data_IF_000083153962
#
_entry.id   IF_000083153962
#
_cell.length_a   1.000
_cell.length_b   1.000
_cell.length_c   1.000
_cell.angle_alpha   90.00
_cell.angle_beta   90.00
_cell.angle_gamma   90.00
#
_symmetry.space_group_name_H-M   'P 1'
#
loop_
_entity.id
_entity.type
_entity.pdbx_description
1 polymer ?
#
# COMPACT_ATOMS: atom_id res chain seq x y z
N UNK A 1 -6.81 108.01 23.07
CA UNK A 1 -8.39 107.54 22.52
C UNK A 1 -7.57 105.89 21.43
N UNK A 2 -9.11 105.08 21.50
CA UNK A 2 -8.57 103.53 21.30
C UNK A 2 -8.60 103.51 19.84
N UNK A 3 -7.60 102.52 19.66
CA UNK A 3 -7.29 101.76 18.16
C UNK A 3 -8.55 100.74 18.06
N UNK A 4 -9.21 100.63 17.24
CA UNK A 4 -10.31 99.90 16.79
C UNK A 4 -9.67 98.52 16.34
N UNK A 5 -9.94 97.19 16.49
CA UNK A 5 -9.49 95.78 16.29
C UNK A 5 -10.30 95.38 15.20
N UNK A 6 -9.81 95.72 14.11
CA UNK A 6 -10.07 94.64 12.78
C UNK A 6 -10.53 93.23 12.93
N UNK A 7 -11.55 92.56 13.23
CA UNK A 7 -12.10 91.32 13.32
C UNK A 7 -12.05 90.45 11.90
N UNK A 8 -10.86 89.80 11.51
CA UNK A 8 -10.82 89.09 10.49
C UNK A 8 -11.68 88.34 10.46
N UNK A 9 -12.91 88.39 9.03
CA UNK A 9 -14.03 87.20 8.89
C UNK A 9 -13.12 85.82 7.99
N UNK A 10 -13.20 84.70 9.08
CA UNK A 10 -12.97 83.32 8.20
C UNK A 10 -14.05 83.05 7.02
N UNK A 11 -13.08 82.21 6.12
CA UNK A 11 -14.46 82.48 4.85
C UNK A 11 -14.68 81.05 5.59
N UNK A 12 -16.00 81.40 5.56
CA UNK A 12 -16.49 79.69 5.56
C UNK A 12 -16.74 78.30 4.50
N UNK A 13 -16.36 78.91 3.47
CA UNK A 13 -16.14 77.71 2.28
C UNK A 13 -14.30 77.52 2.64
N UNK A 14 -14.10 77.68 3.41
CA UNK A 14 -12.41 77.36 3.76
C UNK A 14 -12.45 76.49 4.71
N UNK A 15 -13.56 76.66 5.81
CA UNK A 15 -14.00 75.80 6.96
C UNK A 15 -14.52 74.51 6.47
N UNK A 16 -15.62 74.84 5.42
CA UNK A 16 -16.12 73.40 4.65
C UNK A 16 -15.30 72.74 4.14
N UNK A 17 -14.42 72.80 3.08
CA UNK A 17 -13.59 72.22 2.44
C UNK A 17 -12.60 71.68 2.98
N UNK A 18 -12.27 72.46 4.42
CA UNK A 18 -10.95 71.43 5.60
C UNK A 18 -11.77 70.47 6.13
N UNK A 19 -13.45 70.58 6.70
CA UNK A 19 -13.81 69.36 7.55
C UNK A 19 -14.59 68.30 6.39
N UNK A 20 -14.63 68.90 5.52
CA UNK A 20 -15.01 67.67 4.21
C UNK A 20 -13.45 66.73 4.04
N UNK A 21 -12.49 67.20 3.91
CA UNK A 21 -11.45 66.62 3.20
C UNK A 21 -11.09 65.93 4.81
N UNK A 22 -11.22 66.44 6.03
CA UNK A 22 -10.93 65.27 7.07
C UNK A 22 -12.07 64.34 7.36
N UNK A 23 -13.32 64.52 7.11
CA UNK A 23 -14.39 63.73 6.77
C UNK A 23 -13.98 62.57 5.68
N UNK A 24 -13.47 62.81 4.33
CA UNK A 24 -13.06 61.70 3.89
C UNK A 24 -11.77 60.71 4.10
N UNK A 25 -10.75 61.69 4.81
CA UNK A 25 -9.40 61.02 5.17
C UNK A 25 -10.08 60.39 6.12
N UNK A 26 -10.91 60.69 7.24
CA UNK A 26 -11.91 59.47 8.58
C UNK A 26 -12.29 58.59 7.50
N UNK A 27 -13.14 58.36 6.53
CA UNK A 27 -13.52 57.37 5.91
C UNK A 27 -12.58 56.44 5.30
N UNK A 28 -12.00 57.19 4.46
CA UNK A 28 -10.50 56.22 3.82
C UNK A 28 -10.07 55.64 4.98
N UNK A 29 -9.38 55.97 6.30
CA UNK A 29 -8.66 55.54 7.30
C UNK A 29 -9.88 54.25 7.64
N UNK A 30 -11.29 54.30 7.60
CA UNK A 30 -12.01 53.19 8.68
C UNK A 30 -12.46 52.34 7.92
N UNK A 31 -12.46 52.99 6.22
CA UNK A 31 -13.30 52.02 4.90
C UNK A 31 -11.66 50.88 4.55
N UNK A 32 -10.70 51.91 4.45
CA UNK A 32 -9.51 51.58 4.11
C UNK A 32 -8.84 50.25 4.82
N UNK A 33 -8.70 50.56 6.27
CA UNK A 33 -7.94 49.66 7.41
C UNK A 33 -8.89 48.59 7.64
N UNK A 34 -10.62 48.99 7.78
CA UNK A 34 -11.73 47.68 8.00
C UNK A 34 -11.21 46.76 6.21
N UNK A 35 -10.96 47.13 4.90
CA UNK A 35 -10.80 46.52 3.82
C UNK A 35 -9.53 45.44 3.92
N UNK A 36 -8.12 46.62 4.43
CA UNK A 36 -6.94 45.51 4.80
C UNK A 36 -7.02 44.59 5.84
N UNK A 37 -8.01 44.52 7.07
CA UNK A 37 -8.05 43.68 7.94
C UNK A 37 -9.18 42.45 7.49
N UNK A 38 -10.18 42.40 6.58
CA UNK A 38 -10.88 41.40 6.60
C UNK A 38 -9.53 41.08 4.92
N UNK A 39 -9.15 41.54 3.93
CA UNK A 39 -7.78 41.33 3.20
C UNK A 39 -7.28 40.55 3.93
N UNK A 40 -6.42 40.72 5.30
CA UNK A 40 -5.60 40.10 5.80
C UNK A 40 -6.40 38.67 6.38
N UNK A 41 -7.34 38.78 6.84
CA UNK A 41 -8.42 37.71 7.32
C UNK A 41 -8.86 36.50 6.47
N UNK A 42 -9.14 36.82 5.53
CA UNK A 42 -9.55 35.73 4.31
C UNK A 42 -8.58 35.60 3.76
N UNK A 43 -6.92 36.31 3.37
CA UNK A 43 -6.01 35.60 2.88
C UNK A 43 -4.81 35.16 3.99
N UNK A 44 -5.12 35.44 4.81
CA UNK A 44 -4.37 34.05 6.45
C UNK A 44 -4.85 32.83 5.42
N UNK A 45 -3.84 32.40 4.87
CA UNK A 45 -3.62 31.10 4.61
C UNK A 45 -3.80 30.22 5.58
N UNK A 46 -4.76 29.51 6.38
CA UNK A 46 -4.15 28.97 7.79
C UNK A 46 -3.32 27.96 7.30
N UNK A 47 -2.35 28.07 8.18
CA UNK A 47 -1.21 27.21 8.21
C UNK A 47 -1.86 25.86 8.18
N UNK A 48 -2.01 24.76 7.28
CA UNK A 48 -2.82 23.64 6.88
C UNK A 48 -1.49 22.83 7.97
N UNK A 49 -2.06 22.56 8.89
CA UNK A 49 -1.11 21.61 9.78
C UNK A 49 -0.86 20.04 9.14
N UNK A 50 -0.49 20.30 7.53
CA UNK A 50 -0.38 19.01 6.92
C UNK A 50 0.89 17.63 7.87
N UNK A 51 0.51 16.74 8.13
CA UNK A 51 1.30 15.52 8.15
C UNK A 51 2.47 15.87 7.35
N UNK A 52 2.65 16.48 5.92
CA UNK A 52 4.16 16.59 5.28
C UNK A 52 5.16 17.79 6.03
N UNK A 53 4.09 19.18 6.57
CA UNK A 53 4.79 20.03 7.47
C UNK A 53 5.48 19.27 8.99
N UNK A 54 4.55 18.88 9.46
CA UNK A 54 4.93 18.02 10.21
C UNK A 54 6.16 16.94 10.69
N UNK A 55 5.99 16.38 9.64
CA UNK A 55 7.30 15.21 9.60
C UNK A 55 8.74 16.08 9.35
N UNK A 56 8.58 17.30 8.16
CA UNK A 56 9.86 18.16 7.77
C UNK A 56 10.39 19.04 8.90
N UNK A 57 9.50 19.41 9.77
CA UNK A 57 9.63 20.04 11.37
C UNK A 57 10.45 19.58 11.85
N UNK A 58 9.44 17.92 12.54
CA UNK A 58 10.09 17.07 13.36
C UNK A 58 11.51 16.76 13.31
N UNK A 59 12.00 16.27 11.63
CA UNK A 59 13.17 15.49 11.63
C UNK A 59 14.30 16.83 10.72
N UNK A 60 14.23 18.23 10.94
CA UNK A 60 15.01 18.91 10.62
C UNK A 60 16.86 18.57 10.94
N UNK A 61 17.01 18.20 11.95
CA UNK A 61 18.10 17.58 12.86
C UNK A 61 18.29 16.60 12.04
N UNK A 62 17.50 15.76 11.47
CA UNK A 62 17.64 14.32 11.61
C UNK A 62 19.00 13.75 9.96
N UNK A 63 20.12 13.69 10.61
CA UNK A 63 20.94 13.26 9.41
C UNK A 63 20.43 12.38 8.45
N UNK A 64 19.66 11.16 8.97
CA UNK A 64 19.06 10.62 7.77
C UNK A 64 17.65 10.81 6.77
N UNK A 65 17.66 12.02 7.34
CA UNK A 65 15.99 12.78 6.31
C UNK A 65 16.82 13.84 5.63
N UNK A 66 17.30 13.87 4.39
CA UNK A 66 18.30 14.33 3.44
C UNK A 66 17.09 15.05 2.47
N UNK A 67 17.98 16.68 2.05
CA UNK A 67 17.39 17.09 0.79
C UNK A 67 17.99 16.57 -0.67
N UNK A 68 17.09 16.28 -1.74
CA UNK A 68 18.30 15.59 -2.78
C UNK A 68 16.64 16.29 -3.93
N UNK A 69 17.44 17.75 -4.70
CA UNK A 69 16.57 17.76 -6.07
C UNK A 69 15.08 18.84 -5.56
N UNK A 70 15.22 19.44 -4.10
CA UNK A 70 14.79 19.99 -3.13
C UNK A 70 13.14 18.85 -2.46
N UNK A 71 13.60 17.46 -3.02
CA UNK A 71 12.03 17.10 -2.05
C UNK A 71 12.89 16.47 -0.79
N UNK A 72 12.66 15.82 0.23
CA UNK A 72 12.93 15.06 1.38
C UNK A 72 13.13 13.33 1.48
N UNK A 73 14.16 13.25 1.42
CA UNK A 73 14.13 11.48 1.34
C UNK A 73 14.69 11.10 3.09
N UNK A 74 13.76 10.00 3.34
CA UNK A 74 14.25 9.30 4.47
C UNK A 74 15.62 8.61 3.77
N UNK A 75 16.36 8.41 4.76
CA UNK A 75 17.30 7.30 4.06
C UNK A 75 18.32 6.52 5.30
N UNK A 76 18.75 5.38 4.76
CA UNK A 76 19.29 4.78 6.34
C UNK A 76 18.98 3.52 6.33
N UNK A 77 19.05 3.31 7.65
CA UNK A 77 18.95 1.70 8.27
C UNK A 77 18.23 2.00 9.65
N UNK A 78 16.83 1.76 10.10
CA UNK A 78 16.61 2.04 11.49
C UNK A 78 15.71 3.40 11.35
N UNK A 79 14.89 3.32 10.89
CA UNK A 79 14.11 5.52 10.14
C UNK A 79 12.73 4.92 11.24
N UNK A 80 12.42 5.86 11.41
CA UNK A 80 11.50 6.22 12.32
C UNK A 80 10.30 6.74 10.91
N UNK A 81 9.91 6.47 10.28
CA UNK A 81 9.12 6.62 8.72
C UNK A 81 8.00 5.87 8.25
N UNK A 82 7.14 5.12 9.75
CA UNK A 82 6.50 4.27 9.28
C UNK A 82 5.11 5.09 9.44
N UNK A 83 3.97 4.23 7.67
CA UNK A 83 2.39 5.41 8.01
C UNK A 83 1.97 3.95 7.97
N UNK A 84 0.55 3.75 8.60
CA UNK A 84 -0.36 2.59 8.55
C UNK A 84 -1.66 3.59 7.74
N UNK A 85 -2.23 2.67 6.71
CA UNK A 85 -3.05 2.73 5.58
C UNK A 85 -3.73 1.65 5.15
N UNK A 86 -4.96 1.50 5.21
CA UNK A 86 -5.69 0.20 4.94
C UNK A 86 -5.41 -1.09 5.61
N UNK A 87 -5.20 -0.76 6.62
CA UNK A 87 -4.22 -1.96 7.34
C UNK A 87 -3.26 -2.49 7.26
N UNK A 88 -2.49 -1.67 6.38
CA UNK A 88 -1.00 -2.01 5.60
C UNK A 88 0.12 -0.90 6.49
N UNK A 89 1.44 -1.58 6.85
CA UNK A 89 2.28 -0.92 7.09
C UNK A 89 2.97 -0.32 5.47
N UNK A 90 3.31 1.53 5.98
CA UNK A 90 4.08 1.49 4.80
C UNK A 90 5.34 2.34 5.30
N UNK A 91 5.97 2.94 4.44
CA UNK A 91 8.10 3.68 4.84
C UNK A 91 7.86 4.72 3.33
N UNK A 92 7.63 5.91 4.51
CA UNK A 92 7.64 7.30 3.56
C UNK A 92 9.15 6.85 2.86
N UNK A 93 8.96 7.13 1.68
CA UNK A 93 10.56 7.21 0.36
C UNK A 93 10.82 8.59 1.10
N UNK A 94 9.27 9.64 0.66
CA UNK A 94 9.89 10.71 0.16
C UNK A 94 8.96 12.25 0.90
N UNK A 95 9.16 13.16 0.95
CA UNK A 95 8.42 14.10 0.46
C UNK A 95 8.74 15.23 -0.61
N UNK A 96 7.36 15.08 -1.51
CA UNK A 96 7.63 15.73 -2.54
C UNK A 96 7.59 17.27 -2.41
N UNK A 97 7.93 18.17 -3.67
CA UNK A 97 8.26 19.21 -4.17
C UNK A 97 6.82 19.90 -3.65
N UNK A 98 6.00 19.25 -3.66
CA UNK A 98 4.16 19.85 -3.77
C UNK A 98 3.55 19.45 -2.11
N UNK A 99 4.67 18.46 -1.71
CA UNK A 99 3.98 18.81 -0.42
C UNK A 99 3.31 16.91 -0.31
N UNK A 100 2.91 16.47 -1.37
CA UNK A 100 2.20 15.22 -1.10
C UNK A 100 3.82 13.98 -0.44
N UNK A 101 3.57 13.32 0.11
CA UNK A 101 3.98 12.07 0.64
C UNK A 101 3.97 10.57 -0.37
N UNK A 102 4.96 10.66 -0.58
CA UNK A 102 5.29 9.16 -1.66
C UNK A 102 5.95 7.84 -0.53
N UNK A 103 4.83 6.93 -0.65
CA UNK A 103 5.26 5.73 0.19
C UNK A 103 4.98 4.75 -0.21
N UNK A 104 6.05 3.35 0.44
CA UNK A 104 6.28 2.08 -0.22
C UNK A 104 5.89 1.12 0.48
N UNK A 105 5.16 -0.01 0.34
CA UNK A 105 4.68 -0.66 1.74
C UNK A 105 6.04 -1.50 2.65
N UNK A 106 5.84 -1.80 4.11
CA UNK A 106 6.86 -2.07 4.43
C UNK A 106 7.51 -3.59 3.88
N UNK A 107 6.94 -4.28 3.78
CA UNK A 107 7.37 -5.49 2.52
C UNK A 107 6.08 -5.40 1.54
N UNK A 108 7.23 -6.72 0.90
CA UNK A 108 6.27 -7.39 -0.76
C UNK A 108 4.68 -7.60 -0.55
N UNK A 109 4.04 -7.24 -1.11
CA UNK A 109 2.77 -7.86 -0.56
C UNK A 109 1.82 -9.01 -1.76
N UNK A 110 2.79 -9.61 -2.66
CA UNK A 110 2.56 -10.51 -3.64
C UNK A 110 3.97 -10.68 -4.25
N UNK A 111 3.86 -11.89 -4.90
CA UNK A 111 4.87 -11.98 -5.99
C UNK A 111 4.65 -12.58 -7.22
N UNK A 112 4.85 -12.25 -8.13
CA UNK A 112 4.09 -11.94 -9.95
C UNK A 112 5.32 -11.96 -10.83
N UNK A 113 5.59 -12.74 -12.03
CA UNK A 113 6.16 -12.23 -13.19
C UNK A 113 5.80 -10.97 -14.01
N UNK A 114 7.23 -9.95 -13.94
CA UNK A 114 6.68 -8.78 -14.72
C UNK A 114 5.92 -8.89 -16.39
N UNK A 115 5.84 -10.36 -16.69
CA UNK A 115 5.54 -10.60 -17.73
C UNK A 115 6.57 -10.04 -19.35
N UNK A 116 6.25 -10.30 -20.62
CA UNK A 116 7.13 -9.88 -21.09
C UNK A 116 6.82 -7.93 -21.75
N UNK A 117 6.33 -7.44 -21.43
CA UNK A 117 5.84 -6.26 -21.68
C UNK A 117 7.00 -5.38 -21.67
N UNK A 118 7.40 -4.53 -21.94
CA UNK A 118 8.82 -3.79 -22.44
C UNK A 118 7.87 -2.46 -21.39
N UNK A 119 7.11 -2.17 -21.72
CA UNK A 119 6.06 -1.02 -20.98
C UNK A 119 5.62 -1.38 -19.48
N UNK A 120 6.02 -0.52 -18.44
CA UNK A 120 5.16 -0.69 -16.61
C UNK A 120 3.78 -0.75 -16.99
N UNK A 121 2.99 -0.03 -17.37
CA UNK A 121 1.80 0.31 -17.54
C UNK A 121 0.84 -1.31 -18.34
N UNK A 122 1.61 -2.06 -19.05
CA UNK A 122 0.94 -3.03 -19.68
C UNK A 122 1.66 -4.20 -19.21
N UNK A 123 2.96 -4.07 -17.88
CA UNK A 123 3.07 -5.42 -16.60
C UNK A 123 1.85 -5.69 -16.35
N UNK A 124 1.77 -7.34 -16.00
CA UNK A 124 1.38 -7.83 -15.28
C UNK A 124 1.15 -7.36 -13.80
N UNK A 125 2.40 -6.50 -13.50
CA UNK A 125 2.34 -6.20 -11.89
C UNK A 125 1.58 -4.87 -12.18
N UNK A 126 1.84 -4.13 -12.88
CA UNK A 126 0.39 -3.16 -13.45
C UNK A 126 -0.67 -3.01 -13.00
N UNK A 127 -1.12 -4.17 -13.71
CA UNK A 127 -2.84 -4.86 -13.81
C UNK A 127 -3.37 -5.46 -12.45
N UNK A 128 -1.36 -6.22 -11.65
CA UNK A 128 -2.66 -6.50 -10.48
C UNK A 128 -2.51 -5.22 -9.76
N UNK A 129 -2.26 -4.15 -9.34
CA UNK A 129 -1.69 -3.15 -8.74
C UNK A 129 -3.20 -2.02 -9.04
N UNK A 130 -3.38 -1.59 -10.22
CA UNK A 130 -3.98 -0.51 -10.72
C UNK A 130 -5.01 -1.49 -11.76
N UNK A 131 -6.20 -1.24 -11.33
CA UNK A 131 -7.97 -1.25 -12.03
C UNK A 131 -7.77 -0.59 -13.61
N UNK A 132 -8.43 -2.00 -14.51
CA UNK A 132 -8.24 -1.28 -15.95
C UNK A 132 -9.84 -1.71 -16.02
N UNK A 133 -10.79 -0.52 -16.67
CA UNK A 133 -12.27 -0.98 -16.55
C UNK A 133 -12.81 -2.39 -17.44
N UNK A 134 -11.69 -2.46 -18.27
CA UNK A 134 -12.16 -3.52 -19.59
C UNK A 134 -11.54 -4.81 -19.13
N UNK A 135 -10.76 -4.80 -18.21
CA UNK A 135 -9.90 -6.35 -17.60
C UNK A 135 -10.39 -6.80 -16.57
N UNK A 136 -10.73 -8.10 -16.76
CA UNK A 136 -11.18 -8.85 -15.59
C UNK A 136 -9.78 -9.22 -14.67
N UNK A 137 -9.85 -9.35 -13.00
CA UNK A 137 -8.71 -9.68 -12.48
C UNK A 137 -7.21 -8.86 -12.22
N UNK A 138 -8.05 -7.07 -13.01
CA UNK A 138 -7.32 -6.49 -12.40
C UNK A 138 -7.34 -5.26 -11.15
N UNK A 139 -6.47 -4.37 -10.62
CA UNK A 139 -6.64 -3.93 -9.47
C UNK A 139 -6.85 -4.74 -8.43
N UNK A 140 -6.62 -5.60 -8.08
CA UNK A 140 -6.71 -6.41 -6.85
C UNK A 140 -5.88 -5.26 -5.66
N UNK A 141 -5.36 -4.60 -5.68
CA UNK A 141 -4.53 -3.86 -4.92
C UNK A 141 -5.62 -2.73 -4.75
N UNK A 142 -5.67 -2.31 -5.72
CA UNK A 142 -6.56 -0.64 -5.63
C UNK A 142 -7.95 -0.96 -5.48
N UNK A 143 -8.32 -2.45 -5.92
CA UNK A 143 -9.67 -2.15 -5.41
C UNK A 143 -10.29 -2.40 -3.72
N UNK A 144 -8.99 -3.09 -3.38
CA UNK A 144 -8.90 -3.46 -1.84
C UNK A 144 -8.33 -1.68 -0.76
N UNK A 145 -7.79 -0.90 -1.70
CA UNK A 145 -7.25 0.05 -0.38
C UNK A 145 -8.44 1.16 -0.51
N UNK A 146 -8.48 1.59 1.12
CA UNK A 146 -9.35 2.20 1.68
C UNK A 146 -9.77 3.85 0.88
N UNK A 147 -10.75 4.17 0.56
CA UNK A 147 -10.98 5.20 -0.05
C UNK A 147 -10.18 6.01 -0.67
N UNK A 148 -9.79 5.15 -1.88
CA UNK A 148 -8.22 5.59 -2.60
C UNK A 148 -8.48 7.34 -2.93
N UNK A 149 -9.31 7.65 -3.44
CA UNK A 149 -9.59 9.17 -3.66
C UNK A 149 -10.10 10.18 -2.95
N UNK A 150 -10.00 9.97 -1.97
CA UNK A 150 -10.28 10.85 -0.49
C UNK A 150 -8.60 10.93 -0.59
N UNK A 151 -8.06 10.26 0.30
CA UNK A 151 -6.57 10.01 0.68
C UNK A 151 -5.24 9.63 -0.25
N UNK A 152 -5.18 9.15 -1.93
CA UNK A 152 -4.33 9.10 -2.52
C UNK A 152 -4.43 10.19 -3.74
N UNK A 153 -3.29 10.36 -4.43
CA UNK A 153 -2.81 10.95 -5.52
C UNK A 153 -2.13 9.80 -6.81
N UNK A 154 -1.77 10.05 -8.19
CA UNK A 154 -1.10 9.64 -8.91
C UNK A 154 0.13 9.65 -8.17
N UNK A 155 0.69 8.98 -8.30
CA UNK A 155 2.08 8.38 -8.01
C UNK A 155 3.11 8.52 -9.32
N UNK A 156 4.07 10.15 -8.68
CA UNK A 156 4.78 9.72 -9.95
C UNK A 156 6.40 9.47 -9.53
N UNK A 157 6.54 8.48 -10.56
CA UNK A 157 7.82 7.23 -10.34
C UNK A 157 8.69 7.40 -11.20
N UNK A 158 10.12 7.67 -10.79
CA UNK A 158 10.99 7.24 -12.28
C UNK A 158 11.02 6.37 -12.63
N UNK A 159 10.46 6.02 -14.39
CA UNK A 159 10.68 4.79 -15.30
C UNK A 159 11.54 5.16 -16.51
N UNK A 160 12.58 6.29 -15.96
CA UNK A 160 13.71 6.06 -16.96
C UNK A 160 14.54 4.53 -17.50
N UNK A 161 15.17 4.45 -18.81
CA UNK A 161 16.04 3.21 -18.92
C UNK A 161 17.32 3.73 -18.30
N UNK A 162 17.19 2.81 -17.38
CA UNK A 162 18.74 2.85 -16.61
C UNK A 162 19.71 2.18 -16.99
N UNK A 163 21.05 2.49 -17.31
CA UNK A 163 22.56 1.79 -17.57
C UNK A 163 23.51 2.10 -16.42
N UNK A 164 23.74 3.03 -15.85
CA UNK A 164 24.40 3.57 -15.97
C UNK A 164 23.37 4.15 -13.71
N UNK A 165 23.89 3.14 -12.88
CA UNK A 165 23.64 3.60 -11.46
C UNK A 165 23.83 4.41 -10.82
N UNK A 166 25.15 5.43 -11.35
CA UNK A 166 25.55 6.43 -10.09
C UNK A 166 25.02 7.68 -11.01
N UNK A 167 24.34 7.76 -12.37
CA UNK A 167 23.75 8.96 -12.72
C UNK A 167 22.60 8.94 -13.12
N UNK A 168 21.36 8.79 -12.41
CA UNK A 168 20.16 8.94 -12.92
C UNK A 168 19.63 10.04 -13.12
N UNK A 169 18.61 10.20 -14.50
CA UNK A 169 18.70 11.56 -14.88
C UNK A 169 17.31 11.47 -14.34
N UNK A 170 15.91 10.91 -14.48
CA UNK A 170 14.69 10.81 -13.78
C UNK A 170 14.38 11.95 -14.61
N UNK A 171 14.32 11.60 -16.03
CA UNK A 171 13.06 12.72 -16.84
C UNK A 171 11.77 12.00 -16.77
N UNK A 172 11.82 10.90 -17.11
CA UNK A 172 10.17 9.91 -17.72
C UNK A 172 10.09 9.59 -16.51
N UNK A 173 8.70 10.28 -16.30
CA UNK A 173 8.13 9.88 -15.21
C UNK A 173 6.35 9.21 -15.34
N UNK A 174 5.98 8.00 -14.45
CA UNK A 174 4.47 7.89 -14.09
C UNK A 174 3.75 9.03 -14.09
N UNK A 175 2.59 9.52 -14.79
CA UNK A 175 1.70 10.32 -14.76
C UNK A 175 0.21 10.22 -14.06
N UNK A 176 -0.31 8.59 -14.39
CA UNK A 176 -1.81 8.67 -14.71
C UNK A 176 -1.79 7.49 -13.98
N UNK A 177 -1.24 7.02 -12.91
CA UNK A 177 -1.32 5.54 -11.84
C UNK A 177 -1.55 6.07 -10.59
N UNK A 178 -1.94 5.57 -9.60
CA UNK A 178 -2.03 5.66 -8.37
C UNK A 178 -1.19 4.94 -7.67
N UNK A 179 -1.00 3.38 -7.92
CA UNK A 179 0.02 2.56 -7.27
C UNK A 179 0.89 2.25 -8.45
N UNK A 180 2.50 2.18 -8.02
CA UNK A 180 3.53 1.72 -8.69
C UNK A 180 4.03 0.73 -8.11
N UNK A 181 5.37 0.43 -8.54
CA UNK A 181 6.44 -0.37 -7.55
C UNK A 181 7.84 1.09 -7.45
N UNK A 182 8.67 1.17 -6.42
CA UNK A 182 10.09 1.39 -6.51
C UNK A 182 10.84 1.99 -7.69
N UNK A 183 10.72 3.17 -7.76
CA UNK A 183 12.18 3.27 -9.01
C UNK A 183 13.81 3.04 -8.45
N UNK A 184 14.38 2.57 -8.88
CA UNK A 184 15.75 2.77 -8.90
C UNK A 184 16.50 3.96 -8.49
N UNK A 185 15.80 5.75 -8.76
CA UNK A 185 16.37 6.54 -8.78
C UNK A 185 15.97 6.85 -7.02
N UNK A 186 14.75 6.33 -6.92
CA UNK A 186 14.10 6.50 -5.29
C UNK A 186 15.42 5.47 -4.19
N UNK A 187 15.56 4.05 -5.00
CA UNK A 187 16.17 3.14 -3.99
C UNK A 187 17.31 3.87 -3.73
N UNK A 188 18.13 4.48 -4.48
CA UNK A 188 19.55 4.74 -4.24
C UNK A 188 19.58 6.22 -3.72
N UNK A 189 18.74 7.09 -3.18
CA UNK A 189 18.37 8.59 -2.73
C UNK A 189 18.04 7.51 -1.51
N UNK A 190 17.41 6.44 -0.94
CA UNK A 190 17.19 6.23 0.34
C UNK A 190 18.33 5.36 1.00
N UNK A 191 19.78 5.70 0.17
CA UNK A 191 21.05 4.43 0.91
C UNK A 191 20.74 3.38 -0.10
N UNK A 192 20.60 2.87 -1.17
CA UNK A 192 20.61 1.86 -1.72
C UNK A 192 20.63 0.56 -0.53
N UNK A 193 21.71 -0.30 -0.54
CA UNK A 193 21.54 -1.52 0.30
C UNK A 193 21.66 -1.28 1.61
N UNK A 194 21.89 0.18 2.00
CA UNK A 194 22.09 0.41 3.19
C UNK A 194 20.81 0.84 3.24
N UNK A 195 19.71 0.86 2.83
CA UNK A 195 18.10 1.77 3.35
C UNK A 195 17.27 0.84 3.77
N UNK A 196 16.42 1.60 4.49
CA UNK A 196 15.03 0.84 4.76
C UNK A 196 14.08 0.13 3.65
N UNK A 197 14.60 0.24 2.73
CA UNK A 197 14.08 -0.52 1.58
C UNK A 197 14.49 -1.73 1.28
N UNK A 198 15.58 -1.96 1.75
CA UNK A 198 16.63 -3.50 1.91
C UNK A 198 16.18 -3.88 3.20
N UNK A 199 14.88 -4.88 3.21
CA UNK A 199 14.08 -5.52 4.21
C UNK A 199 14.41 -7.68 3.74
N UNK A 200 15.63 -7.25 3.05
CA UNK A 200 16.06 -9.08 2.74
C UNK A 200 14.73 -9.57 1.82
N UNK A 201 14.25 -8.87 0.91
CA UNK A 201 13.31 -9.40 -0.23
C UNK A 201 13.77 -9.10 -1.26
N UNK A 202 13.26 -10.28 -2.42
CA UNK A 202 13.24 -9.63 -3.97
C UNK A 202 12.29 -8.93 -4.19
N UNK A 203 12.54 -7.87 -5.11
CA UNK A 203 11.50 -6.90 -5.66
C UNK A 203 11.86 -6.25 -6.46
N UNK A 204 11.10 -6.37 -7.51
CA UNK A 204 10.99 -5.54 -8.58
C UNK A 204 10.81 -4.17 -8.69
N UNK A 205 11.50 -3.30 -9.40
CA UNK A 205 11.80 -1.65 -9.68
C UNK A 205 11.28 -1.33 -11.51
N UNK A 206 10.73 -0.79 -10.97
CA UNK A 206 10.08 0.09 -12.44
C UNK A 206 10.45 -0.01 -13.34
N UNK A 207 12.00 0.45 -13.01
CA UNK A 207 13.04 0.90 -14.29
C UNK A 207 13.45 -0.26 -14.92
N UNK A 208 13.85 -0.47 -16.25
CA UNK A 208 14.49 -1.13 -17.36
C UNK A 208 15.84 -0.69 -17.83
N UNK A 209 16.17 -2.00 -18.25
CA UNK A 209 18.33 -1.69 -18.79
C UNK A 209 17.57 -1.58 -20.41
N UNK A 210 18.69 -1.21 -21.34
CA UNK A 210 18.55 -0.61 -22.57
C UNK A 210 18.47 -2.15 -23.30
N UNK A 211 19.07 -3.31 -22.41
CA UNK A 211 18.57 -4.51 -23.12
C UNK A 211 16.99 -5.15 -22.57
N UNK A 212 16.21 -4.13 -22.39
CA UNK A 212 14.85 -4.52 -21.70
C UNK A 212 14.56 -5.43 -21.05
N UNK A 213 15.46 -5.47 -20.03
CA UNK A 213 15.69 -6.16 -18.86
C UNK A 213 15.23 -5.63 -18.05
N UNK A 214 14.36 -5.89 -16.94
CA UNK A 214 13.67 -5.28 -15.41
C UNK A 214 14.47 -5.30 -14.33
N UNK A 215 14.65 -4.32 -13.70
CA UNK A 215 15.66 -4.00 -12.61
C UNK A 215 14.99 -4.80 -11.63
N UNK A 216 15.62 -5.63 -10.90
CA UNK A 216 15.35 -5.81 -9.52
C UNK A 216 15.90 -5.84 -8.21
N UNK A 217 15.89 -5.97 -7.06
CA UNK A 217 16.82 -5.84 -5.72
C UNK A 217 16.76 -7.44 -5.24
N UNK A 218 17.93 -7.35 -4.99
CA UNK A 218 17.69 -8.94 -4.66
C UNK A 218 17.56 -9.15 -2.78
N UNK A 219 18.09 -10.26 -2.06
CA UNK A 219 17.77 -10.41 -0.64
C UNK A 219 18.95 -9.53 -0.08
N UNK A 220 20.41 -9.47 -0.99
CA UNK A 220 21.28 -8.75 -0.16
C UNK A 220 21.52 -7.08 -0.41
N UNK A 221 20.24 -6.73 -1.02
CA UNK A 221 19.86 -5.34 -1.51
C UNK A 221 20.96 -4.76 -2.91
N UNK A 222 21.48 -5.84 -3.58
CA UNK A 222 21.93 -5.79 -4.62
C UNK A 222 21.07 -5.79 -6.25
N UNK A 223 21.58 -5.29 -7.18
CA UNK A 223 20.90 -4.93 -8.41
C UNK A 223 20.54 -6.20 -9.09
N UNK A 224 19.56 -6.72 -9.66
CA UNK A 224 19.92 -7.94 -10.40
C UNK A 224 18.60 -7.40 -11.99
N UNK A 225 19.02 -8.33 -12.90
CA UNK A 225 18.24 -8.16 -14.50
C UNK A 225 17.54 -9.40 -14.30
N UNK A 226 16.27 -9.19 -14.87
CA UNK A 226 15.15 -9.95 -15.05
C UNK A 226 14.55 -9.96 -16.91
N UNK A 227 14.30 -11.05 -17.22
CA UNK A 227 13.37 -11.11 -18.82
C UNK A 227 11.90 -11.30 -18.31
N UNK A 228 11.49 -10.69 -17.43
CA UNK A 228 10.10 -10.56 -16.98
C UNK A 228 9.17 -11.82 -16.69
N UNK A 229 10.18 -13.00 -16.64
CA UNK A 229 9.42 -14.21 -16.15
C UNK A 229 9.92 -14.35 -14.75
N UNK A 230 11.17 -14.03 -13.94
CA UNK A 230 11.03 -14.45 -12.74
C UNK A 230 9.86 -14.06 -11.82
N UNK A 231 9.79 -14.67 -10.82
CA UNK A 231 8.22 -14.59 -10.20
C UNK A 231 9.29 -13.96 -9.02
N UNK A 232 8.78 -12.75 -8.87
CA UNK A 232 9.89 -11.60 -7.41
C UNK A 232 8.78 -10.91 -6.81
N UNK A 233 9.07 -10.44 -5.64
CA UNK A 233 8.12 -9.83 -4.73
C UNK A 233 7.90 -8.28 -5.48
N UNK A 234 6.60 -8.09 -5.25
CA UNK A 234 5.86 -6.48 -5.93
C UNK A 234 5.67 -5.66 -4.48
N UNK A 235 6.41 -4.71 -4.09
CA UNK A 235 5.96 -3.79 -3.52
C UNK A 235 5.93 -1.97 -3.65
N UNK A 236 4.35 -2.47 -3.51
CA UNK A 236 3.74 -1.26 -3.96
C UNK A 236 4.20 0.03 -3.35
N UNK A 237 4.29 0.81 -4.24
CA UNK A 237 4.48 2.70 -4.40
C UNK A 237 3.14 3.36 -4.21
N UNK A 238 2.84 4.36 -3.31
CA UNK A 238 1.61 5.11 -3.69
C UNK A 238 2.28 6.52 -2.91
N UNK A 239 1.47 7.60 -3.19
CA UNK A 239 1.53 8.94 -2.98
C UNK A 239 0.20 9.27 -2.00
N UNK A 240 -0.03 9.95 -0.94
CA UNK A 240 -0.88 10.76 -0.53
C UNK A 240 -0.80 11.96 -0.53
N UNK A 241 -2.25 12.61 -1.09
CA UNK A 241 -1.89 14.02 -0.96
C UNK A 241 -1.72 15.14 0.39
N UNK A 242 -1.13 16.28 -0.28
CA UNK A 242 -0.79 17.13 0.65
C UNK A 242 -1.57 17.70 1.49
N UNK A 243 -2.83 17.23 1.16
CA UNK A 243 -3.78 18.11 2.53
C UNK A 243 -3.95 17.16 3.75
N UNK A 244 -3.79 15.93 3.74
CA UNK A 244 -3.62 15.02 4.73
C UNK A 244 -3.07 15.54 6.29
N UNK A 245 -3.63 15.44 7.08
CA UNK A 245 -3.14 15.82 8.30
C UNK A 245 -3.13 14.45 9.28
N UNK A 246 -2.10 14.43 10.29
CA UNK A 246 -2.36 13.08 10.98
C UNK A 246 -2.86 13.31 12.02
N UNK A 247 -3.72 11.69 12.72
CA UNK A 247 -4.58 12.11 13.25
C UNK A 247 -3.90 11.62 14.49
N UNK A 248 -2.56 10.52 14.54
CA UNK A 248 -1.80 10.11 15.55
C UNK A 248 -0.67 9.49 14.97
N UNK A 249 -0.15 8.41 15.64
CA UNK A 249 1.45 8.10 15.68
C UNK A 249 2.61 8.99 15.71
N UNK A 250 3.78 8.55 15.61
CA UNK A 250 4.77 9.21 15.66
C UNK A 250 5.60 9.00 14.72
N UNK A 251 5.61 8.08 13.80
CA UNK A 251 6.10 7.48 12.55
C UNK A 251 7.64 6.19 13.24
N UNK A 252 7.58 5.70 14.68
CA UNK A 252 7.98 4.14 15.02
C UNK A 252 7.01 2.97 14.35
N UNK A 253 8.08 2.32 14.47
CA UNK A 253 6.86 1.19 14.09
C UNK A 253 5.62 0.43 14.95
N UNK A 254 5.82 0.72 15.92
CA UNK A 254 4.74 0.30 17.49
C UNK A 254 3.66 1.43 17.41
N UNK A 255 4.02 2.76 16.88
CA UNK A 255 3.40 3.96 16.71
C UNK A 255 3.62 4.77 15.23
N UNK A 256 2.99 4.01 14.20
CA UNK A 256 2.80 4.64 12.71
C UNK A 256 2.57 5.94 12.39
N UNK A 257 2.70 6.94 12.33
CA UNK A 257 1.47 7.75 11.52
C UNK A 257 0.50 7.21 11.32
N UNK A 258 -1.02 7.77 11.22
CA UNK A 258 -2.57 7.64 10.88
C UNK A 258 -2.91 8.81 10.33
N UNK A 259 -4.12 8.29 9.52
CA UNK A 259 -4.69 9.35 9.11
C UNK A 259 -6.34 9.18 8.71
N UNK A 260 -6.34 7.99 8.81
CA UNK A 260 -7.57 7.10 7.77
C UNK A 260 -8.79 7.95 9.66
N UNK A 261 -9.82 8.01 9.11
CA UNK A 261 -11.24 8.28 10.07
C UNK A 261 -12.03 6.92 9.73
N UNK A 262 -11.86 6.12 8.87
CA UNK A 262 -13.00 4.96 8.70
C UNK A 262 -12.05 3.71 8.62
N UNK A 263 -12.19 2.60 9.28
CA UNK A 263 -11.69 1.68 9.41
C UNK A 263 -12.03 0.98 8.38
N UNK A 264 -10.58 0.18 7.24
CA UNK A 264 -10.71 -0.57 6.37
C UNK A 264 -11.06 -1.64 6.50
N UNK A 265 -11.13 -2.60 5.83
CA UNK A 265 -11.92 -4.15 5.76
C UNK A 265 -10.92 -4.95 5.61
N UNK A 266 -9.99 -4.16 4.37
CA UNK A 266 -8.63 -5.18 3.68
C UNK A 266 -7.59 -4.84 4.57
N UNK A 267 -6.62 -5.78 5.11
CA UNK A 267 -6.05 -6.18 6.10
C UNK A 267 -6.42 -6.13 7.17
N UNK A 268 -7.50 -6.12 7.94
CA UNK A 268 -8.59 -5.75 8.94
C UNK A 268 -8.48 -7.80 9.55
N UNK A 269 -7.81 -7.94 10.97
CA UNK A 269 -7.95 -8.43 12.04
C UNK A 269 -9.16 -9.31 12.54
N UNK A 270 -9.88 -10.34 11.90
CA UNK A 270 -10.69 -11.01 12.43
C UNK A 270 -10.61 -12.24 13.57
N UNK A 271 -11.35 -12.21 14.70
CA UNK A 271 -11.18 -13.33 15.52
C UNK A 271 -12.17 -14.25 15.60
N UNK A 272 -12.10 -15.52 15.33
CA UNK A 272 -13.30 -16.83 15.26
C UNK A 272 -13.01 -17.86 16.05
N UNK A 273 -13.71 -17.95 17.23
CA UNK A 273 -12.74 -18.52 18.32
C UNK A 273 -11.82 -18.36 19.01
N UNK A 274 -10.97 -19.02 18.75
CA UNK A 274 -9.22 -18.52 19.41
C UNK A 274 -8.64 -18.16 18.02
N UNK A 275 -8.88 -18.23 16.65
CA UNK A 275 -8.54 -18.30 15.71
C UNK A 275 -8.23 -16.98 15.58
N UNK A 276 -7.08 -16.05 14.95
CA UNK A 276 -7.36 -14.82 14.18
C UNK A 276 -6.39 -14.73 12.97
N UNK A 277 -7.18 -14.14 12.25
CA UNK A 277 -7.56 -14.29 10.47
C UNK A 277 -7.03 -12.77 9.86
N UNK A 278 -6.58 -12.27 8.82
CA UNK A 278 -6.28 -11.31 8.21
C UNK A 278 -7.69 -11.93 7.05
N UNK A 279 -8.18 -10.58 6.64
CA UNK A 279 -9.13 -10.36 5.24
C UNK A 279 -8.00 -10.02 4.45
N UNK A 280 -7.86 -10.80 3.10
CA UNK A 280 -7.49 -10.52 2.01
C UNK A 280 -7.93 -10.35 0.90
N UNK A 281 -9.14 -10.48 0.46
CA UNK A 281 -9.91 -9.63 -0.46
C UNK A 281 -11.41 -9.87 0.15
N UNK A 282 -12.07 -8.69 -0.24
CA UNK A 282 -13.35 -8.39 0.13
C UNK A 282 -14.60 -8.45 -1.35
N UNK A 283 -15.53 -8.52 -1.41
CA UNK A 283 -16.30 -9.09 -2.49
C UNK A 283 -17.98 -8.25 -1.41
N UNK A 284 -19.16 -8.16 -2.69
CA UNK A 284 -20.41 -7.32 -2.07
C UNK A 284 -20.38 -8.03 -0.85
N UNK A 285 -20.55 -9.36 -0.46
CA UNK A 285 -21.54 -9.70 0.37
C UNK A 285 -20.19 -10.64 1.55
N UNK A 286 -19.27 -10.56 1.06
CA UNK A 286 -18.33 -11.95 1.64
C UNK A 286 -17.21 -11.47 1.76
N UNK A 287 -15.93 -11.69 2.57
CA UNK A 287 -14.80 -11.47 2.56
C UNK A 287 -14.17 -12.79 2.64
N UNK A 288 -12.91 -13.17 2.42
CA UNK A 288 -11.94 -13.94 2.21
C UNK A 288 -10.97 -13.96 3.33
N UNK A 289 -10.74 -14.51 4.28
CA UNK A 289 -9.61 -14.68 5.21
C UNK A 289 -8.41 -15.37 5.28
N UNK A 290 -7.55 -15.63 5.48
CA UNK A 290 -5.93 -16.22 5.38
C UNK A 290 -6.03 -16.01 6.90
N UNK A 291 -5.50 -17.66 7.37
CA UNK A 291 -4.86 -17.75 8.91
C UNK A 291 -3.85 -16.98 9.42
N UNK A 292 -4.04 -15.91 10.49
CA UNK A 292 -2.89 -14.97 10.35
C UNK A 292 -1.39 -15.76 11.37
N UNK A 293 -1.85 -16.94 11.23
CA UNK A 293 -0.16 -18.13 11.73
C UNK A 293 -0.45 -19.01 10.94
N UNK A 294 0.13 -20.16 11.66
CA UNK A 294 -0.28 -21.62 10.85
C UNK A 294 -0.63 -22.16 11.86
N UNK A 295 -1.38 -23.31 10.78
CA UNK A 295 -2.34 -24.37 11.30
C UNK A 295 -1.62 -24.92 12.90
N UNK A 296 -1.85 -24.87 14.11
CA UNK A 296 -1.90 -25.15 15.46
C UNK A 296 -2.67 -26.37 16.10
N UNK A 297 -2.58 -27.43 16.30
CA UNK A 297 -3.76 -28.10 17.52
C UNK A 297 -3.07 -29.11 18.07
N UNK A 298 -3.51 -28.58 19.47
CA UNK A 298 -3.15 -29.14 21.24
C UNK A 298 -1.71 -28.53 20.73
N UNK A 299 -1.23 -27.16 20.49
CA UNK A 299 0.22 -26.55 20.64
C UNK A 299 0.70 -26.98 19.68
N UNK A 300 0.75 -28.28 18.67
CA UNK A 300 1.84 -28.56 17.78
C UNK A 300 0.95 -28.04 16.34
N UNK A 301 2.24 -27.34 15.52
CA UNK A 301 2.30 -26.70 14.34
C UNK A 301 2.20 -28.24 13.56
N UNK A 302 1.18 -27.74 12.99
CA UNK A 302 0.79 -28.96 11.96
C UNK A 302 1.23 -28.79 10.90
N UNK A 303 2.02 -29.96 10.02
CA UNK A 303 2.46 -30.21 8.15
C UNK A 303 1.88 -31.20 8.03
N UNK A 304 1.48 -30.72 6.84
CA UNK A 304 1.18 -31.81 5.51
C UNK A 304 1.35 -31.98 4.22
N UNK A 305 1.34 -33.14 3.76
CA UNK A 305 1.46 -33.02 2.41
C UNK A 305 0.75 -32.58 1.50
N UNK A 306 0.58 -31.49 0.32
CA UNK A 306 -0.08 -30.84 -0.62
C UNK A 306 -0.85 -32.19 -1.24
N UNK A 307 -0.74 -33.56 -2.24
CA UNK A 307 -1.09 -34.60 -2.58
C UNK A 307 0.11 -35.69 -2.50
N UNK A 308 -0.72 -36.60 -2.80
CA UNK A 308 0.13 -37.59 -3.05
C UNK A 308 0.99 -37.80 -4.78
N UNK A 309 0.16 -37.25 -5.94
CA UNK A 309 0.73 -36.63 -7.17
C UNK A 309 -0.07 -35.97 -7.69
N UNK A 310 0.08 -34.38 -7.89
CA UNK A 310 -0.43 -33.24 -9.09
C UNK A 310 -0.49 -32.52 -8.35
N UNK A 311 -1.34 -31.49 -8.76
CA UNK A 311 -1.43 -30.29 -8.22
C UNK A 311 -2.45 -29.83 -7.81
N UNK A 312 -3.60 -30.63 -8.39
CA UNK A 312 -4.96 -30.27 -8.13
C UNK A 312 -5.61 -29.76 -6.26
N UNK A 313 -6.33 -29.03 -6.19
CA UNK A 313 -7.05 -29.03 -4.82
C UNK A 313 -8.46 -29.73 -4.74
N UNK A 314 -8.04 -31.25 -4.37
CA UNK A 314 -9.29 -32.35 -4.25
C UNK A 314 -9.27 -32.11 -3.06
N UNK A 315 -10.62 -31.91 -2.56
CA UNK A 315 -11.14 -32.00 -1.08
C UNK A 315 -11.73 -33.34 -0.77
N UNK A 316 -12.32 -34.45 -2.01
CA UNK A 316 -12.96 -35.36 -2.51
C UNK A 316 -11.92 -36.44 -2.35
N UNK A 317 -10.51 -36.38 -2.44
CA UNK A 317 -9.82 -37.38 -2.68
C UNK A 317 -8.88 -37.85 -1.26
N UNK A 318 -8.97 -38.81 -0.82
CA UNK A 318 -8.11 -38.97 0.70
C UNK A 318 -7.35 -39.32 0.70
N UNK A 319 -6.21 -38.09 1.69
CA UNK A 319 -4.98 -38.39 1.79
C UNK A 319 -4.15 -37.11 1.09
N UNK A 320 -5.41 -36.21 0.49
CA UNK A 320 -4.96 -35.01 0.04
C UNK A 320 -4.67 -33.69 1.04
N UNK A 321 -4.30 -32.36 1.05
CA UNK A 321 -4.17 -31.42 2.28
C UNK A 321 -5.78 -31.09 1.99
N UNK A 322 -6.19 -31.00 0.69
CA UNK A 322 -7.76 -30.08 0.60
C UNK A 322 -8.69 -31.08 1.52
N UNK A 323 -8.70 -32.69 1.18
CA UNK A 323 -9.95 -33.32 2.01
C UNK A 323 -9.09 -33.00 3.60
N UNK A 324 -7.87 -33.45 4.00
CA UNK A 324 -7.80 -32.97 5.58
C UNK A 324 -8.76 -31.51 5.45
N UNK A 325 -7.56 -30.39 5.24
CA UNK A 325 -8.82 -29.52 5.52
C UNK A 325 -10.30 -29.13 5.76
N UNK A 326 -10.90 -29.75 4.12
CA UNK A 326 -12.26 -30.08 4.69
C UNK A 326 -12.97 -30.53 5.15
N UNK A 327 -12.94 -32.03 5.53
CA UNK A 327 -13.26 -33.03 6.58
C UNK A 327 -12.89 -33.22 7.36
N UNK A 328 -11.77 -32.80 7.98
CA UNK A 328 -11.27 -33.37 9.29
C UNK A 328 -10.82 -32.07 9.85
N UNK A 329 -10.23 -31.27 9.90
CA UNK A 329 -9.77 -29.89 10.45
C UNK A 329 -11.38 -29.13 10.16
N UNK A 330 -12.45 -28.85 9.48
CA UNK A 330 -13.15 -27.94 9.43
C UNK A 330 -14.10 -28.45 10.59
N UNK A 331 -14.21 -29.57 10.71
CA UNK A 331 -15.38 -30.20 11.57
C UNK A 331 -14.77 -30.26 13.36
N UNK A 332 -13.93 -29.84 13.21
CA UNK A 332 -12.97 -29.60 14.51
C UNK A 332 -13.25 -27.86 15.16
N UNK A 333 -13.73 -26.90 14.08
CA UNK A 333 -13.90 -25.83 14.15
C UNK A 333 -14.88 -25.25 14.86
N UNK A 334 -14.77 -24.88 16.00
CA UNK A 334 -16.16 -24.07 16.88
C UNK A 334 -17.25 -23.53 15.94
N UNK A 335 -16.93 -22.56 14.94
CA UNK A 335 -17.33 -21.54 14.05
C UNK A 335 -17.27 -22.18 12.60
N UNK A 336 -17.47 -23.36 12.42
CA UNK A 336 -17.60 -23.95 11.13
C UNK A 336 -18.35 -23.17 9.80
N UNK A 337 -20.08 -23.38 11.07
CA UNK A 337 -21.50 -22.79 10.27
C UNK A 337 -21.07 -21.77 9.65
N UNK A 338 -20.14 -20.74 10.09
CA UNK A 338 -19.86 -19.54 10.11
C UNK A 338 -18.97 -19.69 8.47
N UNK A 339 -18.29 -20.79 7.89
CA UNK A 339 -17.83 -20.71 6.83
C UNK A 339 -18.40 -21.39 5.30
N UNK A 340 -18.06 -20.73 4.34
CA UNK A 340 -18.97 -20.68 3.52
C UNK A 340 -18.12 -21.63 2.36
N UNK A 341 -18.59 -22.30 1.50
CA UNK A 341 -18.40 -22.57 0.14
C UNK A 341 -18.10 -21.79 -0.61
N UNK A 342 -16.99 -21.46 -1.66
CA UNK A 342 -16.98 -20.03 -2.17
C UNK A 342 -16.01 -20.99 -3.58
N UNK A 343 -15.37 -19.98 -4.49
CA UNK A 343 -14.92 -20.04 -5.36
C UNK A 343 -13.05 -19.69 -4.87
N UNK A 344 -12.16 -20.60 -4.51
CA UNK A 344 -11.08 -20.79 -4.41
C UNK A 344 -9.83 -20.45 -5.68
N UNK A 345 -9.33 -19.50 -5.90
CA UNK A 345 -8.03 -20.15 -6.89
C UNK A 345 -7.23 -21.02 -7.35
N UNK A 346 -7.03 -22.23 -8.33
CA UNK A 346 -6.32 -23.60 -8.04
C UNK A 346 -5.59 -23.29 -9.48
N UNK A 347 -5.86 -22.29 -10.35
CA UNK A 347 -5.04 -22.59 -11.52
C UNK A 347 -3.29 -22.79 -11.99
N UNK A 348 -2.93 -22.46 -13.07
CA UNK A 348 -1.41 -22.70 -13.31
C UNK A 348 -0.81 -21.47 -13.62
N UNK A 349 0.65 -21.47 -13.03
CA UNK A 349 1.39 -20.57 -13.23
C UNK A 349 2.70 -21.26 -13.90
N UNK A 350 3.01 -21.05 -15.47
CA UNK A 350 4.30 -21.52 -15.84
C UNK A 350 4.41 -20.65 -17.13
N UNK A 351 5.16 -20.78 -17.78
CA UNK A 351 5.54 -20.74 -19.25
C UNK A 351 4.70 -21.07 -20.36
N UNK A 352 3.87 -22.25 -20.05
CA UNK A 352 2.71 -22.64 -20.68
C UNK A 352 1.76 -21.60 -20.53
N UNK A 353 1.43 -20.85 -19.67
CA UNK A 353 0.45 -19.68 -19.49
C UNK A 353 1.13 -18.32 -19.46
N UNK A 354 2.12 -18.34 -19.69
CA UNK A 354 3.27 -16.70 -19.74
C UNK A 354 3.39 -16.31 -18.88
N UNK A 355 2.97 -17.36 -17.43
CA UNK A 355 3.36 -16.34 -16.41
C UNK A 355 2.03 -15.00 -16.23
N UNK A 356 0.95 -15.31 -16.47
CA UNK A 356 0.01 -14.68 -16.53
C UNK A 356 -1.12 -14.60 -15.26
N UNK A 357 -0.64 -14.37 -14.22
CA UNK A 357 -1.28 -14.19 -12.87
C UNK A 357 -3.26 -14.56 -13.31
N UNK A 358 -3.49 -13.55 -14.07
CA UNK A 358 -5.14 -13.72 -14.27
C UNK A 358 -5.88 -14.92 -14.64
N UNK A 359 -4.53 -16.15 -15.80
CA UNK A 359 -5.48 -17.29 -15.42
C UNK A 359 -5.40 -17.97 -14.34
N UNK A 360 -4.28 -17.47 -13.57
CA UNK A 360 -4.42 -18.68 -12.08
C UNK A 360 -5.86 -18.29 -11.32
N UNK A 361 -6.25 -16.70 -11.27
CA UNK A 361 -7.13 -16.66 -10.82
C UNK A 361 -8.83 -16.81 -11.36
N UNK A 362 -8.54 -17.16 -12.25
CA UNK A 362 -9.77 -17.27 -13.40
C UNK A 362 -10.07 -18.79 -13.05
N UNK A 363 -8.99 -19.58 -13.23
CA UNK A 363 -9.09 -20.99 -12.52
C UNK A 363 -9.49 -21.38 -11.50
N UNK A 364 -11.10 -21.83 -11.29
CA UNK A 364 -11.36 -21.75 -9.64
C UNK A 364 -12.03 -23.45 -9.21
N UNK A 365 -12.07 -23.49 -7.80
CA UNK A 365 -12.48 -24.45 -7.27
C UNK A 365 -13.25 -24.21 -6.05
N UNK A 366 -15.04 -25.33 -6.25
CA UNK A 366 -15.67 -24.65 -4.75
C UNK A 366 -15.09 -24.93 -3.81
N UNK A 367 -14.99 -24.68 -2.89
CA UNK A 367 -14.76 -25.72 -1.27
C UNK A 367 -14.68 -24.52 -0.09
N UNK A 368 -14.87 -25.23 0.57
CA UNK A 368 -15.03 -24.14 2.26
C UNK A 368 -13.78 -23.96 3.02
N UNK A 369 -12.78 -24.46 2.62
CA UNK A 369 -11.31 -23.50 3.01
C UNK A 369 -10.07 -24.13 1.73
N UNK A 370 -9.19 -23.59 1.55
CA UNK A 370 -8.18 -23.57 0.60
C UNK A 370 -7.15 -22.91 1.04
N UNK A 371 -6.34 -22.56 0.15
CA UNK A 371 -4.72 -21.86 0.49
C UNK A 371 -4.78 -20.74 -0.43
N UNK A 372 -4.00 -20.00 -0.10
CA UNK A 372 -3.61 -18.95 -0.97
C UNK A 372 -3.12 -18.86 -2.03
N UNK A 373 -3.36 -18.09 -3.59
CA UNK A 373 -3.02 -18.63 -4.94
C UNK A 373 -1.74 -17.49 -4.84
N UNK A 374 -1.37 -17.54 -6.09
CA UNK A 374 -0.56 -16.54 -6.86
C UNK A 374 -1.51 -15.28 -7.01
N UNK A 375 -1.15 -14.48 -7.10
CA UNK A 375 -2.09 -13.27 -7.29
C UNK A 375 -2.63 -12.88 -6.35
N UNK A 376 -3.03 -13.41 -5.45
CA UNK A 376 -3.84 -13.38 -3.86
C UNK A 376 -2.57 -12.36 -2.75
N UNK A 377 -3.64 -11.32 -2.21
CA UNK A 377 -2.40 -10.51 -1.13
C UNK A 377 -1.98 -11.38 0.08
N UNK A 378 -0.85 -11.27 0.67
CA UNK A 378 0.58 -11.63 1.36
C UNK A 378 0.39 -10.48 2.43
N UNK A 379 -0.58 -10.89 3.39
CA UNK A 379 -0.50 -9.93 4.89
C UNK A 379 -0.18 -10.56 5.88
N UNK A 380 0.80 -11.90 6.08
CA UNK A 380 1.80 -11.43 6.92
C UNK A 380 2.90 -12.60 6.11
N UNK A 381 4.02 -11.57 5.74
CA UNK A 381 5.24 -12.40 5.67
C UNK A 381 5.98 -12.85 6.35
N UNK A 382 5.68 -12.83 7.45
CA UNK A 382 6.27 -13.76 8.41
C UNK A 382 6.34 -15.40 8.12
N UNK A 383 5.04 -15.62 8.15
CA UNK A 383 5.11 -17.25 7.68
C UNK A 383 5.92 -17.56 6.11
N UNK A 384 6.41 -18.61 6.68
CA UNK A 384 7.24 -19.20 5.20
C UNK A 384 6.75 -20.72 5.31
N UNK A 385 7.54 -21.40 3.94
CA UNK A 385 7.59 -23.01 3.59
C UNK A 385 6.09 -23.28 3.90
N UNK A 386 5.01 -22.64 3.24
CA UNK A 386 3.81 -23.48 2.99
C UNK A 386 3.60 -23.24 1.71
N UNK A 387 2.69 -23.98 1.24
CA UNK A 387 1.93 -24.80 -0.38
C UNK A 387 1.37 -23.26 -0.37
N UNK A 388 1.46 -22.96 -1.57
CA UNK A 388 0.20 -22.24 -2.60
C UNK A 388 -0.73 -23.12 -3.19
N UNK A 389 -1.65 -23.04 -3.38
CA UNK A 389 -2.91 -23.23 -4.39
C UNK A 389 -2.18 -23.69 -5.94
N UNK A 390 -1.59 -22.90 -5.95
CA UNK A 390 -1.00 -22.44 -7.70
C UNK A 390 -0.21 -23.81 -8.14
N UNK A 391 -0.64 -24.18 -9.08
CA UNK A 391 0.23 -25.61 -9.71
C UNK A 391 0.84 -25.39 -10.96
N UNK A 392 1.77 -25.82 -11.41
CA UNK A 392 3.44 -25.62 -12.46
C UNK A 392 2.52 -25.83 -13.58
N UNK A 393 2.27 -27.02 -13.84
CA UNK A 393 1.67 -27.59 -14.79
C UNK A 393 0.80 -29.14 -14.53
N UNK A 394 -0.16 -29.17 -15.43
CA UNK A 394 -0.90 -30.61 -15.31
C UNK A 394 -0.10 -31.84 -14.75
N UNK A 395 1.03 -31.96 -15.29
CA UNK A 395 1.55 -32.88 -15.06
C UNK A 395 2.89 -33.08 -14.26
N UNK A 396 3.24 -31.71 -13.82
CA UNK A 396 4.18 -31.80 -12.68
C UNK A 396 3.40 -31.97 -11.31
N UNK A 397 4.01 -32.24 -10.42
CA UNK A 397 4.50 -32.73 -9.29
C UNK A 397 4.79 -31.92 -8.09
N UNK A 398 5.47 -30.42 -8.80
CA UNK A 398 5.55 -29.55 -8.24
C UNK A 398 4.31 -28.29 -8.00
N UNK A 399 4.76 -27.61 -6.49
CA UNK A 399 3.86 -26.90 -5.90
C UNK A 399 4.75 -26.01 -6.07
N UNK A 400 3.75 -24.28 -5.92
CA UNK A 400 4.68 -23.16 -5.63
C UNK A 400 4.72 -23.20 -3.70
N UNK A 401 5.62 -22.66 -3.26
CA UNK A 401 5.99 -22.54 -1.94
C UNK A 401 6.11 -21.08 -1.77
N UNK A 402 5.32 -20.64 -1.03
CA UNK A 402 5.67 -19.09 -0.51
C UNK A 402 6.93 -19.15 0.53
N UNK A 403 7.82 -18.21 0.56
CA UNK A 403 9.15 -17.52 1.24
C UNK A 403 9.11 -16.59 1.99
N UNK A 404 9.73 -15.68 3.07
CA UNK A 404 9.59 -14.17 3.27
C UNK A 404 10.46 -13.97 2.31
N UNK A 405 11.41 -13.91 1.72
CA UNK A 405 12.24 -13.43 0.48
C UNK A 405 11.43 -12.96 -0.81
N UNK A 406 9.69 -13.34 -0.61
CA UNK A 406 9.30 -13.19 -2.09
C UNK A 406 9.28 -13.92 -3.59
N UNK A 407 10.64 -14.30 -3.08
CA UNK A 407 11.48 -15.33 -4.53
C UNK A 407 10.25 -16.50 -4.69
N UNK A 408 9.87 -16.60 -5.52
CA UNK A 408 9.15 -18.14 -6.12
C UNK A 408 10.05 -19.71 -5.79
N UNK A 409 9.67 -20.22 -5.14
CA UNK A 409 10.16 -21.46 -5.04
C UNK A 409 9.08 -22.64 -5.23
N UNK A 410 9.79 -24.16 -5.27
CA UNK A 410 9.00 -25.33 -5.75
C UNK A 410 9.02 -26.21 -5.27
N UNK A 411 8.60 -27.09 -4.34
CA UNK A 411 8.49 -28.65 -3.84
C UNK A 411 7.76 -29.41 -4.50
N UNK A 412 7.98 -30.60 -4.19
CA UNK A 412 7.51 -31.97 -4.71
C UNK A 412 5.69 -31.71 -3.86
N UNK A 413 4.86 -31.91 -4.11
CA UNK A 413 3.44 -31.97 -3.77
C UNK A 413 3.44 -33.29 -2.66
N UNK A 414 4.34 -34.26 -2.40
CA UNK A 414 4.53 -34.85 -1.63
C UNK A 414 5.54 -34.28 -0.21
N UNK A 415 6.09 -33.54 -0.11
CA UNK A 415 6.88 -33.17 0.55
C UNK A 415 5.93 -32.12 1.83
N UNK A 416 6.11 -33.28 2.91
CA UNK A 416 5.08 -32.43 4.27
C UNK A 416 5.74 -30.89 4.56
N UNK A 417 4.53 -29.81 4.36
CA UNK A 417 4.98 -28.42 4.33
C UNK A 417 4.20 -27.86 5.91
N UNK A 418 3.98 -26.66 6.37
CA UNK A 418 3.13 -25.94 6.86
C UNK A 418 2.04 -25.20 6.44
N UNK A 419 0.85 -25.34 7.36
CA UNK A 419 -0.67 -25.02 7.18
C UNK A 419 -0.57 -23.90 6.79
N UNK A 420 -1.49 -22.79 5.91
CA UNK A 420 -1.98 -21.76 6.26
C UNK A 420 -3.12 -21.54 5.71
N UNK A 421 -4.35 -22.24 6.30
CA UNK A 421 -5.62 -22.05 5.52
C UNK A 421 -6.27 -20.96 5.31
N UNK A 422 -6.70 -20.82 4.37
CA UNK A 422 -7.80 -19.61 3.70
C UNK A 422 -9.28 -20.06 3.96
N UNK A 423 -10.37 -19.27 4.28
CA UNK A 423 -11.91 -19.47 4.76
C UNK A 423 -12.30 -18.40 3.44
N UNK A 424 -14.22 -18.22 3.59
CA UNK A 424 -15.16 -17.16 3.03
C UNK A 424 -16.15 -17.23 4.11
N UNK A 425 -16.31 -16.18 4.57
CA UNK A 425 -17.43 -15.86 5.67
C UNK A 425 -18.60 -14.36 5.17
N UNK A 426 -19.61 -14.63 5.55
CA UNK A 426 -20.25 -13.55 5.22
C UNK A 426 -19.70 -11.92 5.89
N UNK A 427 -19.67 -11.12 4.77
CA UNK A 427 -19.28 -10.05 5.97
C UNK A 427 -20.08 -9.01 6.85
N UNK A 428 -21.17 -9.07 6.11
CA UNK A 428 -22.05 -8.71 7.24
C UNK A 428 -22.45 -9.02 8.86
N UNK A 429 -21.99 -10.42 9.05
CA UNK A 429 -21.80 -10.37 10.35
C UNK A 429 -20.39 -10.62 10.63
N UNK A 430 -19.61 -9.43 11.08
CA UNK A 430 -18.33 -8.46 11.19
C UNK A 430 -18.97 -7.18 11.50
N UNK A 431 -19.27 -7.10 12.76
CA UNK A 431 -20.51 -6.18 13.52
C UNK A 431 -19.77 -5.14 14.70
N UNK A 432 -18.47 -6.53 15.18
CA UNK A 432 -17.84 -5.62 16.44
C UNK A 432 -16.08 -5.44 15.80
N UNK A 433 -15.86 -4.80 16.92
CA UNK A 433 -13.90 -4.48 16.92
C UNK A 433 -13.64 -3.51 15.81
N UNK A 434 -12.72 -3.22 15.52
CA UNK A 434 -12.12 -2.18 14.47
C UNK A 434 -11.10 -2.57 13.76
N UNK A 435 -11.08 -3.99 13.85
CA UNK A 435 -9.99 -4.43 12.71
C UNK A 435 -8.78 -4.62 12.71
N UNK A 436 -8.18 -4.34 14.22
CA UNK A 436 -6.79 -3.91 14.33
C UNK A 436 -6.72 -5.00 15.23
N UNK A 437 -5.08 -5.43 15.64
CA UNK A 437 -4.79 -6.63 16.31
C UNK A 437 -5.09 -6.69 17.43
N UNK A 438 -5.08 -5.84 18.04
CA UNK A 438 -5.72 -5.53 19.45
C UNK A 438 -7.30 -5.51 19.79
N UNK A 439 -7.97 -5.14 18.74
CA UNK A 439 -9.54 -5.48 18.43
C UNK A 439 -9.92 -5.64 17.06
N UNK A 440 -9.66 -7.08 16.85
CA UNK A 440 -9.99 -7.65 15.92
C UNK A 440 -11.60 -7.33 15.49
N UNK A 441 -11.91 -7.91 14.65
CA UNK A 441 -13.47 -7.55 13.96
C UNK A 441 -14.01 -9.31 14.69
N UNK A 442 -15.42 -9.12 14.92
CA UNK A 442 -15.79 -10.46 15.48
C UNK A 442 -17.44 -10.60 15.05
N UNK A 443 -17.84 -11.64 15.52
CA UNK A 443 -19.43 -11.65 15.03
C UNK A 443 -19.92 -11.72 16.08
N UNK A 444 -21.48 -11.14 16.14
CA UNK A 444 -22.09 -11.16 17.36
C UNK A 444 -22.55 -12.24 18.04
#
# INVERSE_FOLDING_TARGET
MSKERSKRKISVQKIFNLVSLMFLLACVIFYGGRFIKLYIENNKVEETNSMAKNIKESNKDNKNFKIVNGEYYFSGTNINNYVSYSNLLWRIIKINNDNTITMISDSSITSLAKGESKEYNSSYISKWLNKKDSEEYTGILENNLNNMNKYLTFTKTCKDVIEDTKNISCKDLTEDTYITIPSLNDYVNTGGNDSFMNNEEYFYLINNNKENKSWYIDNEGKLGKSNGADVIGVKPVITIKATIEATGGDGTKDNPYTFEGENSLFGSYVKLGNDIWRIYEINDKEVKLALNNYLIINNDEQKYNYSSNGYQYNDTKNKTLAYYLNNTYLNKLSYKDLIKETKFANGLYSNTTNFDYTKVLKETIDTKMSLLSLGDPILNNKLTNYFMSTGIDKNSNNMYVFQNDFKLYTKSSSTSLKIVPVISIDKDKLTKGTGTIDSPLEVE
#
